data_IF_636278051189
#
_entry.id   IF_636278051189
#
_cell.length_a   1.000
_cell.length_b   1.000
_cell.length_c   1.000
_cell.angle_alpha   90.00
_cell.angle_beta   90.00
_cell.angle_gamma   90.00
#
_symmetry.space_group_name_H-M   'P 1'
#
loop_
_entity.id
_entity.type
_entity.pdbx_description
1 polymer ?
#
# COMPACT_ATOMS: atom_id res chain seq x y z
N UNK A 1 -43.00 32.79 -6.08
CA UNK A 1 -42.89 32.42 -6.52
C UNK A 1 -41.37 31.56 -6.67
N UNK A 2 -41.40 30.16 -6.27
CA UNK A 2 -40.33 29.32 -6.05
C UNK A 2 -39.89 28.79 -7.41
N UNK A 3 -38.35 28.67 -7.47
CA UNK A 3 -37.97 28.19 -8.30
C UNK A 3 -36.55 27.34 -7.90
N UNK A 4 -36.82 26.10 -7.59
CA UNK A 4 -35.64 25.27 -7.44
C UNK A 4 -34.52 25.46 -8.00
N UNK A 5 -33.20 25.66 -7.47
CA UNK A 5 -32.32 24.73 -8.19
C UNK A 5 -31.49 23.93 -7.19
N UNK A 6 -32.02 22.51 -8.19
CA UNK A 6 -31.72 21.36 -7.36
C UNK A 6 -29.93 20.75 -7.84
N UNK A 7 -29.63 21.00 -6.47
CA UNK A 7 -28.20 20.21 -6.32
C UNK A 7 -28.43 18.71 -6.59
N UNK A 8 -27.31 18.53 -7.94
CA UNK A 8 -26.89 17.54 -9.03
C UNK A 8 -25.72 16.72 -8.17
N UNK A 9 -26.00 15.94 -6.67
CA UNK A 9 -24.70 15.55 -5.99
C UNK A 9 -24.65 14.24 -7.04
N UNK A 10 -23.25 14.38 -7.30
CA UNK A 10 -22.53 13.00 -7.77
C UNK A 10 -22.51 12.29 -6.95
N UNK A 11 -22.89 10.79 -6.72
CA UNK A 11 -21.97 9.82 -5.96
C UNK A 11 -21.09 9.00 -6.19
N UNK A 12 -19.78 8.85 -5.38
CA UNK A 12 -19.13 8.31 -5.58
C UNK A 12 -19.12 6.83 -5.75
N UNK A 13 -18.72 6.30 -7.21
CA UNK A 13 -18.82 4.57 -6.88
C UNK A 13 -18.33 3.48 -5.98
N UNK A 14 -18.80 2.93 -5.23
CA UNK A 14 -17.87 1.88 -4.16
C UNK A 14 -17.36 0.83 -5.52
N UNK A 15 -16.00 0.38 -4.77
CA UNK A 15 -15.44 -0.69 -5.44
C UNK A 15 -15.69 -1.24 -5.29
N UNK A 16 -16.39 -2.23 -6.09
CA UNK A 16 -16.94 -3.63 -5.91
C UNK A 16 -15.42 -5.26 -5.46
N UNK A 17 -15.39 -5.82 -4.53
CA UNK A 17 -14.65 -6.86 -4.51
C UNK A 17 -15.37 -7.88 -5.51
N UNK A 18 -14.33 -8.25 -6.82
CA UNK A 18 -14.28 -9.58 -7.36
C UNK A 18 -13.66 -11.14 -6.44
N UNK A 19 -15.02 -11.15 -6.22
CA UNK A 19 -14.98 -12.46 -5.16
C UNK A 19 -15.40 -13.43 -6.70
N UNK A 20 -14.77 -14.53 -6.90
CA UNK A 20 -15.04 -15.14 -8.40
C UNK A 20 -14.56 -16.60 -7.40
N UNK A 21 -15.87 -17.25 -6.89
CA UNK A 21 -15.68 -18.74 -6.87
C UNK A 21 -17.41 -19.33 -7.39
N UNK A 22 -17.04 -20.51 -8.01
CA UNK A 22 -18.01 -21.55 -8.15
C UNK A 22 -19.52 -21.00 -8.97
N UNK A 23 -19.15 -21.76 -10.74
CA UNK A 23 -20.90 -22.49 -10.65
C UNK A 23 -19.64 -22.88 -12.28
N UNK A 24 -19.89 -24.14 -12.73
CA UNK A 24 -20.60 -25.52 -13.01
C UNK A 24 -21.79 -25.29 -13.58
N UNK A 25 -21.45 -26.12 -15.14
CA UNK A 25 -22.22 -26.77 -16.06
C UNK A 25 -21.23 -26.81 -17.18
N UNK A 26 -21.46 -28.75 -17.23
CA UNK A 26 -22.08 -29.25 -18.12
C UNK A 26 -21.64 -29.36 -19.80
N UNK A 27 -21.33 -29.96 -20.69
CA UNK A 27 -21.94 -30.51 -22.12
C UNK A 27 -20.19 -30.64 -22.41
N UNK A 28 -19.82 -31.86 -23.11
CA UNK A 28 -20.59 -33.48 -23.63
C UNK A 28 -19.19 -34.13 -23.97
N UNK A 29 -19.75 -35.32 -23.91
CA UNK A 29 -18.25 -36.10 -24.37
C UNK A 29 -18.14 -36.20 -25.52
N UNK A 30 -17.05 -36.77 -26.26
CA UNK A 30 -17.46 -38.14 -27.29
C UNK A 30 -16.33 -39.79 -26.99
N UNK A 31 -17.59 -40.67 -26.67
CA UNK A 31 -17.32 -42.04 -26.20
C UNK A 31 -16.63 -42.72 -27.86
N UNK A 32 -15.67 -43.32 -27.52
CA UNK A 32 -15.07 -44.57 -28.69
C UNK A 32 -14.37 -44.37 -29.71
N UNK A 33 -12.50 -44.60 -29.24
CA UNK A 33 -12.20 -45.53 -29.95
C UNK A 33 -11.13 -46.61 -29.30
N UNK A 34 -11.78 -47.35 -28.23
CA UNK A 34 -10.93 -48.67 -27.98
C UNK A 34 -10.06 -49.22 -28.68
N UNK A 35 -8.54 -49.08 -28.54
CA UNK A 35 -7.74 -50.79 -28.74
C UNK A 35 -6.26 -50.25 -28.35
N UNK A 36 -6.01 -51.02 -26.99
CA UNK A 36 -5.08 -51.86 -26.10
C UNK A 36 -3.56 -51.61 -26.57
N UNK A 37 -2.97 -51.05 -25.70
CA UNK A 37 -1.73 -51.89 -25.25
C UNK A 37 -1.23 -51.55 -23.98
N UNK A 38 -1.79 -52.43 -22.71
CA UNK A 38 -0.48 -52.68 -21.98
C UNK A 38 0.69 -52.04 -20.91
N UNK A 39 0.21 -51.45 -20.10
CA UNK A 39 1.22 -51.62 -19.18
C UNK A 39 1.28 -50.29 -18.48
N UNK A 40 0.21 -50.29 -17.36
CA UNK A 40 0.35 -49.74 -16.39
C UNK A 40 1.54 -49.64 -14.93
N UNK A 41 2.81 -49.67 -15.68
CA UNK A 41 4.08 -49.44 -14.78
C UNK A 41 3.84 -48.66 -13.98
N UNK A 42 3.91 -48.54 -12.58
CA UNK A 42 3.77 -47.59 -11.48
C UNK A 42 4.46 -46.19 -12.26
N UNK A 43 3.80 -45.22 -13.25
CA UNK A 43 4.66 -43.92 -14.04
C UNK A 43 5.10 -43.40 -12.29
N UNK A 44 6.48 -43.39 -11.83
CA UNK A 44 7.13 -42.80 -10.75
C UNK A 44 6.60 -41.06 -11.13
N UNK A 45 5.73 -40.44 -10.40
CA UNK A 45 5.64 -39.02 -10.13
C UNK A 45 7.23 -38.22 -11.04
N UNK A 46 6.77 -37.70 -12.11
CA UNK A 46 7.56 -37.11 -12.70
C UNK A 46 8.29 -35.90 -11.51
N UNK A 47 9.35 -35.60 -11.18
CA UNK A 47 9.44 -34.20 -10.59
C UNK A 47 10.13 -33.21 -11.61
N UNK A 48 9.77 -31.87 -12.07
CA UNK A 48 9.86 -30.77 -12.78
C UNK A 48 11.40 -30.42 -12.50
N UNK A 49 12.03 -30.12 -13.06
CA UNK A 49 13.13 -29.75 -13.06
C UNK A 49 13.44 -28.02 -13.77
N UNK A 50 13.85 -27.28 -13.41
CA UNK A 50 14.22 -25.93 -14.38
C UNK A 50 15.84 -25.42 -14.39
N UNK A 51 15.59 -25.02 -15.11
CA UNK A 51 17.07 -24.45 -16.03
C UNK A 51 16.68 -23.40 -16.00
N UNK A 52 18.35 -22.65 -15.90
CA UNK A 52 17.98 -21.18 -16.05
C UNK A 52 19.18 -20.37 -16.85
N UNK A 53 18.63 -19.68 -17.76
CA UNK A 53 19.21 -18.90 -19.23
C UNK A 53 19.57 -17.98 -18.53
N UNK A 54 21.29 -18.04 -18.65
CA UNK A 54 21.88 -16.51 -18.19
C UNK A 54 22.22 -15.44 -18.83
N UNK A 55 22.04 -16.13 -20.34
CA UNK A 55 22.47 -15.12 -21.59
C UNK A 55 21.44 -15.35 -22.53
N UNK A 56 20.70 -14.28 -22.61
CA UNK A 56 19.75 -13.73 -23.89
C UNK A 56 19.64 -12.84 -25.03
N UNK A 57 19.86 -13.78 -26.54
CA UNK A 57 20.40 -12.93 -27.21
C UNK A 57 19.06 -11.75 -27.48
N UNK A 58 19.02 -10.34 -28.48
CA UNK A 58 18.40 -9.56 -28.72
C UNK A 58 17.92 -10.36 -30.12
N UNK A 59 15.89 -9.87 -30.00
CA UNK A 59 15.15 -10.70 -30.36
C UNK A 59 14.89 -11.93 -30.05
N UNK A 60 15.68 -12.28 -28.83
CA UNK A 60 14.78 -13.92 -28.49
C UNK A 60 13.66 -13.69 -27.90
N UNK A 61 12.77 -14.78 -28.11
CA UNK A 61 11.25 -14.93 -27.54
C UNK A 61 11.27 -16.37 -26.77
N UNK A 62 10.61 -16.98 -25.18
CA UNK A 62 9.87 -17.54 -24.78
C UNK A 62 9.67 -18.67 -25.94
N UNK A 63 8.76 -18.47 -26.93
CA UNK A 63 8.59 -19.17 -28.14
C UNK A 63 9.49 -20.10 -29.06
N UNK A 64 10.85 -18.98 -29.29
CA UNK A 64 12.37 -19.60 -29.88
C UNK A 64 12.75 -20.84 -28.99
N UNK A 65 12.76 -20.67 -28.09
CA UNK A 65 13.62 -21.34 -26.64
C UNK A 65 12.69 -22.58 -26.46
N UNK A 66 11.81 -22.46 -26.05
CA UNK A 66 10.59 -23.48 -26.33
C UNK A 66 10.41 -24.55 -27.69
N UNK A 67 10.41 -24.14 -29.12
CA UNK A 67 10.97 -24.49 -30.40
C UNK A 67 12.15 -25.95 -29.99
N UNK A 68 13.44 -24.84 -29.68
CA UNK A 68 14.67 -25.19 -29.88
C UNK A 68 14.73 -26.50 -29.07
N UNK A 69 14.66 -26.23 -27.38
CA UNK A 69 14.35 -26.70 -26.51
C UNK A 69 13.25 -28.30 -26.35
N UNK A 70 12.32 -27.97 -26.98
CA UNK A 70 11.27 -29.28 -27.58
C UNK A 70 12.06 -30.44 -28.06
N UNK A 71 13.19 -30.27 -28.81
CA UNK A 71 13.87 -31.39 -29.49
C UNK A 71 14.39 -32.53 -28.60
N UNK A 72 14.56 -31.82 -27.03
CA UNK A 72 15.39 -32.68 -26.05
C UNK A 72 14.84 -33.61 -24.79
N UNK A 73 13.37 -32.64 -24.83
CA UNK A 73 12.39 -33.42 -24.17
C UNK A 73 10.95 -32.43 -24.05
N UNK A 74 10.22 -32.49 -23.20
CA UNK A 74 9.12 -31.18 -22.67
C UNK A 74 9.18 -30.37 -22.23
N UNK A 75 8.92 -28.94 -22.81
CA UNK A 75 9.51 -27.77 -21.84
C UNK A 75 7.75 -27.72 -21.71
N UNK A 76 7.46 -27.20 -20.33
CA UNK A 76 6.39 -26.61 -19.51
C UNK A 76 6.19 -25.06 -19.83
N UNK A 77 6.52 -24.43 -18.43
CA UNK A 77 6.50 -23.07 -18.78
C UNK A 77 7.64 -22.44 -18.66
N UNK A 78 7.80 -21.11 -19.62
CA UNK A 78 8.35 -20.38 -19.40
C UNK A 78 8.62 -18.88 -19.62
N UNK A 79 9.45 -18.56 -18.58
CA UNK A 79 9.70 -16.91 -18.35
C UNK A 79 10.93 -16.34 -18.29
N UNK A 80 10.62 -15.06 -19.17
CA UNK A 80 12.25 -14.70 -19.29
C UNK A 80 12.00 -12.93 -18.56
N UNK A 81 12.64 -12.24 -17.89
CA UNK A 81 12.66 -11.26 -17.41
C UNK A 81 13.41 -10.17 -18.08
N UNK A 82 12.75 -9.24 -18.23
CA UNK A 82 12.67 -8.09 -19.01
C UNK A 82 13.64 -6.91 -18.46
N UNK A 83 14.70 -6.40 -19.36
CA UNK A 83 15.73 -5.55 -18.86
C UNK A 83 14.94 -4.78 -18.40
N UNK A 84 15.77 -4.01 -17.06
CA UNK A 84 15.20 -3.01 -16.31
C UNK A 84 14.14 -1.61 -17.19
N UNK A 85 12.96 -1.25 -16.73
CA UNK A 85 12.60 -0.26 -17.21
C UNK A 85 12.84 1.47 -17.71
N UNK A 86 13.99 1.04 -16.60
CA UNK A 86 15.30 2.57 -16.81
C UNK A 86 16.05 2.12 -18.28
N UNK A 87 16.65 1.41 -18.02
CA UNK A 87 17.39 0.76 -19.16
C UNK A 87 16.86 1.61 -20.41
N UNK A 88 15.55 0.12 -20.59
CA UNK A 88 14.56 0.59 -21.65
C UNK A 88 14.48 2.52 -22.22
N UNK A 89 13.96 2.86 -21.14
CA UNK A 89 13.43 4.37 -21.29
C UNK A 89 14.47 5.27 -21.76
N UNK A 90 16.04 4.75 -21.50
CA UNK A 90 17.09 5.53 -21.63
C UNK A 90 17.39 4.82 -22.78
N UNK A 91 17.56 3.93 -23.68
CA UNK A 91 17.33 3.76 -24.93
C UNK A 91 16.49 3.88 -25.37
N UNK A 92 15.23 3.88 -25.49
CA UNK A 92 14.61 4.53 -26.39
C UNK A 92 14.13 6.06 -26.11
N UNK A 93 14.81 6.85 -25.51
CA UNK A 93 14.83 8.38 -25.22
C UNK A 93 16.21 8.65 -26.11
N UNK A 94 17.26 7.61 -26.59
CA UNK A 94 18.35 8.05 -26.73
C UNK A 94 18.13 7.61 -28.44
N UNK A 95 17.38 6.88 -28.90
CA UNK A 95 17.17 6.84 -30.56
C UNK A 95 15.95 7.90 -30.34
N UNK A 96 15.14 7.86 -29.85
CA UNK A 96 14.18 9.26 -30.32
C UNK A 96 15.04 10.49 -30.30
N UNK A 97 16.54 11.03 -29.88
CA UNK A 97 17.28 11.86 -30.06
C UNK A 97 18.01 11.58 -31.15
N UNK A 98 18.23 10.94 -32.28
CA UNK A 98 18.77 10.70 -33.12
C UNK A 98 19.98 10.13 -33.72
N UNK A 99 19.34 8.91 -33.06
CA UNK A 99 20.29 7.50 -33.61
C UNK A 99 19.38 6.74 -34.64
N UNK A 100 20.48 6.34 -35.03
CA UNK A 100 19.96 5.18 -36.56
C UNK A 100 18.77 4.19 -36.23
N UNK A 101 17.84 4.86 -37.20
CA UNK A 101 16.46 4.19 -37.05
C UNK A 101 16.09 2.56 -36.55
N UNK A 102 15.02 3.21 -35.51
CA UNK A 102 14.55 2.14 -34.82
C UNK A 102 13.66 0.87 -35.37
N UNK A 103 15.13 -0.37 -35.21
CA UNK A 103 14.95 -1.52 -35.34
C UNK A 103 14.43 -1.83 -34.48
N UNK A 104 13.08 -0.99 -34.20
CA UNK A 104 11.96 -1.46 -32.82
C UNK A 104 11.65 -2.44 -32.00
N UNK A 105 12.48 -1.83 -31.07
CA UNK A 105 13.07 -2.13 -29.48
C UNK A 105 12.34 -3.14 -29.19
N UNK A 106 12.94 -4.14 -29.65
CA UNK A 106 12.25 -5.85 -28.98
C UNK A 106 12.34 -5.82 -27.31
N UNK A 107 11.52 -6.58 -27.12
CA UNK A 107 12.10 -6.59 -25.22
C UNK A 107 12.49 -7.39 -24.96
N UNK A 108 13.87 -6.88 -25.55
CA UNK A 108 15.24 -7.50 -24.37
C UNK A 108 15.52 -7.88 -23.17
N UNK A 109 15.48 -9.11 -23.07
CA UNK A 109 15.59 -10.08 -21.87
C UNK A 109 17.11 -10.03 -21.59
N UNK A 110 17.02 -10.36 -19.94
CA UNK A 110 18.44 -10.35 -19.45
C UNK A 110 18.54 -11.45 -19.01
N UNK A 111 17.48 -12.23 -18.35
CA UNK A 111 17.40 -13.60 -18.19
C UNK A 111 16.18 -14.47 -18.53
N UNK A 112 16.45 -15.98 -18.30
CA UNK A 112 15.47 -16.62 -18.15
C UNK A 112 15.38 -17.77 -17.61
N UNK A 113 14.03 -18.49 -16.83
CA UNK A 113 14.02 -19.67 -16.71
C UNK A 113 13.05 -20.61 -17.99
N UNK A 114 13.24 -22.13 -17.80
CA UNK A 114 12.79 -22.88 -18.22
C UNK A 114 12.31 -23.93 -17.70
N UNK A 115 10.84 -24.90 -16.96
CA UNK A 115 10.87 -25.54 -16.97
C UNK A 115 10.65 -26.47 -17.90
N UNK A 116 11.11 -27.86 -17.03
CA UNK A 116 11.20 -29.15 -17.75
C UNK A 116 10.10 -30.40 -17.54
N UNK A 117 9.39 -30.77 -17.92
CA UNK A 117 8.79 -32.30 -17.46
C UNK A 117 9.44 -32.73 -16.20
N UNK A 118 10.59 -33.36 -16.46
CA UNK A 118 11.36 -34.59 -15.78
C UNK A 118 12.91 -33.29 -15.76
N UNK A 119 13.10 -33.64 -14.53
CA UNK A 119 14.69 -33.10 -14.05
C UNK A 119 15.86 -33.45 -14.67
N UNK A 120 15.30 -35.34 -15.22
CA UNK A 120 16.30 -35.75 -15.65
C UNK A 120 16.86 -35.30 -17.17
N UNK A 121 15.64 -34.78 -17.76
CA UNK A 121 16.11 -34.16 -18.81
C UNK A 121 16.66 -32.87 -18.65
N UNK A 122 16.11 -31.94 -18.00
CA UNK A 122 16.73 -30.07 -17.02
C UNK A 122 18.24 -30.80 -17.02
N UNK A 123 18.76 -31.88 -16.20
CA UNK A 123 20.21 -32.08 -15.94
C UNK A 123 20.89 -32.30 -17.31
N UNK A 124 20.82 -33.14 -18.22
CA UNK A 124 21.33 -33.57 -19.45
C UNK A 124 21.47 -32.29 -20.52
N UNK A 125 20.35 -31.67 -20.14
CA UNK A 125 20.25 -30.68 -21.56
C UNK A 125 21.11 -29.59 -20.83
N UNK A 126 21.41 -29.09 -19.35
CA UNK A 126 22.15 -28.14 -19.35
C UNK A 126 23.51 -28.53 -19.44
N UNK A 127 23.84 -29.86 -18.96
CA UNK A 127 25.11 -30.51 -19.58
C UNK A 127 25.47 -30.55 -20.87
N UNK A 128 24.90 -30.67 -21.61
CA UNK A 128 25.25 -30.80 -23.19
C UNK A 128 25.00 -29.81 -23.87
N UNK A 129 24.03 -28.90 -23.34
CA UNK A 129 23.98 -27.60 -24.38
C UNK A 129 24.64 -26.14 -23.49
N UNK A 130 24.81 -26.53 -22.47
CA UNK A 130 25.73 -25.45 -22.39
C UNK A 130 27.41 -25.17 -22.76
N UNK A 131 27.51 -24.11 -22.82
CA UNK A 131 28.36 -23.51 -23.94
C UNK A 131 28.29 -24.03 -25.55
N UNK A 132 27.25 -24.30 -26.15
CA UNK A 132 26.91 -24.39 -27.39
C UNK A 132 26.54 -23.65 -28.07
N UNK A 133 26.69 -23.97 -29.75
CA UNK A 133 26.32 -22.62 -30.43
C UNK A 133 24.55 -22.60 -30.51
N UNK A 134 23.86 -21.63 -30.73
CA UNK A 134 21.99 -21.67 -30.23
C UNK A 134 21.55 -22.14 -31.83
N UNK A 135 22.59 -22.00 -32.28
CA UNK A 135 21.96 -22.32 -34.22
C UNK A 135 23.06 -22.78 -34.85
N UNK A 136 22.28 -23.72 -35.19
CA UNK A 136 23.09 -24.90 -36.65
C UNK A 136 23.06 -24.27 -38.10
N UNK A 137 22.08 -23.41 -37.78
CA UNK A 137 21.51 -23.11 -39.43
C UNK A 137 22.26 -21.80 -39.57
N UNK A 138 22.83 -21.79 -40.91
CA UNK A 138 23.56 -20.83 -41.98
C UNK A 138 23.24 -18.86 -41.72
N UNK A 139 21.56 -19.25 -42.24
CA UNK A 139 20.17 -17.78 -41.56
C UNK A 139 20.07 -17.96 -40.50
N UNK A 140 20.15 -18.28 -39.58
CA UNK A 140 19.67 -17.96 -37.91
C UNK A 140 20.65 -16.98 -37.48
N UNK A 141 19.54 -15.78 -36.78
CA UNK A 141 19.89 -14.90 -36.46
C UNK A 141 20.30 -15.13 -35.10
N UNK A 142 20.77 -16.16 -34.36
CA UNK A 142 21.19 -16.48 -33.39
C UNK A 142 22.55 -17.44 -33.30
N UNK A 143 23.19 -17.19 -34.54
CA UNK A 143 24.02 -18.29 -35.01
C UNK A 143 25.72 -18.14 -34.23
N UNK A 144 25.92 -16.72 -33.83
CA UNK A 144 26.99 -16.81 -33.36
C UNK A 144 26.99 -16.73 -31.68
N UNK A 145 25.77 -16.35 -30.94
CA UNK A 145 25.38 -16.76 -29.77
C UNK A 145 25.58 -18.19 -29.12
N UNK A 146 26.03 -18.53 -27.58
CA UNK A 146 26.19 -19.40 -26.99
C UNK A 146 25.17 -19.53 -25.91
N UNK A 147 24.93 -20.56 -26.15
CA UNK A 147 23.76 -21.13 -24.84
C UNK A 147 24.35 -21.05 -23.13
N UNK A 148 24.25 -20.25 -22.21
CA UNK A 148 24.42 -20.33 -21.57
C UNK A 148 22.93 -20.78 -20.10
N UNK A 149 23.09 -22.06 -20.08
CA UNK A 149 22.45 -23.12 -19.04
C UNK A 149 22.86 -23.18 -17.67
N UNK A 150 22.31 -23.75 -16.64
CA UNK A 150 22.31 -23.49 -15.53
C UNK A 150 21.51 -24.19 -15.13
N UNK A 151 21.37 -26.00 -14.83
CA UNK A 151 20.43 -26.54 -13.87
C UNK A 151 20.47 -26.20 -12.37
N UNK A 152 18.83 -25.73 -11.61
CA UNK A 152 18.65 -25.42 -10.72
C UNK A 152 18.07 -26.77 -9.86
N UNK A 153 18.98 -27.23 -8.47
CA UNK A 153 18.32 -27.99 -7.94
C UNK A 153 17.63 -27.45 -7.27
N UNK A 154 16.81 -28.58 -6.43
CA UNK A 154 15.67 -28.54 -5.83
C UNK A 154 14.43 -27.19 -5.78
N UNK A 155 14.92 -26.58 -7.37
CA UNK A 155 14.28 -25.62 -7.68
C UNK A 155 12.51 -25.95 -8.25
N UNK A 156 11.74 -25.39 -7.38
CA UNK A 156 9.94 -25.32 -8.00
C UNK A 156 9.59 -24.19 -8.70
N UNK A 157 8.95 -23.68 -9.78
CA UNK A 157 7.91 -22.27 -10.19
C UNK A 157 7.83 -21.93 -9.25
N UNK A 158 7.26 -22.53 -8.22
CA UNK A 158 6.42 -21.87 -6.84
C UNK A 158 8.10 -20.63 -6.52
N UNK A 159 8.96 -20.98 -6.41
CA UNK A 159 9.64 -20.47 -5.69
C UNK A 159 10.35 -19.36 -6.59
N UNK A 160 10.21 -19.48 -7.90
CA UNK A 160 10.49 -18.35 -8.84
C UNK A 160 9.29 -17.29 -8.55
N UNK A 161 8.28 -17.88 -8.69
CA UNK A 161 7.00 -16.79 -8.81
C UNK A 161 6.63 -16.04 -7.56
N UNK A 162 7.23 -17.01 -6.36
CA UNK A 162 7.45 -15.96 -5.06
C UNK A 162 8.37 -15.15 -5.08
N UNK A 163 9.55 -15.19 -5.57
CA UNK A 163 10.56 -14.57 -5.66
C UNK A 163 10.23 -13.43 -6.14
N UNK A 164 9.99 -13.50 -7.62
CA UNK A 164 9.44 -11.96 -7.93
C UNK A 164 8.45 -11.38 -7.55
N UNK A 165 7.56 -11.97 -6.66
CA UNK A 165 6.64 -11.28 -6.57
C UNK A 165 6.79 -10.34 -4.76
N UNK A 166 7.40 -11.23 -4.32
CA UNK A 166 7.77 -10.58 -3.14
C UNK A 166 8.93 -9.30 -3.37
N UNK A 167 9.71 -9.41 -4.60
CA UNK A 167 10.78 -7.85 -4.99
C UNK A 167 10.09 -6.99 -5.50
N UNK A 168 9.10 -7.57 -5.89
CA UNK A 168 7.74 -6.63 -7.07
C UNK A 168 7.17 -6.26 -5.92
N UNK A 169 6.68 -6.52 -4.61
CA UNK A 169 6.11 -5.76 -3.37
C UNK A 169 6.80 -5.15 -2.35
N UNK A 170 8.53 -5.62 -2.53
CA UNK A 170 9.14 -4.61 -1.49
C UNK A 170 9.43 -3.21 -2.36
N UNK A 171 9.87 -3.31 -3.76
CA UNK A 171 9.63 -2.12 -4.71
C UNK A 171 8.55 -1.41 -4.36
N UNK A 172 7.36 -1.91 -4.58
CA UNK A 172 5.94 -0.93 -4.57
C UNK A 172 6.24 -0.16 -3.35
N UNK A 173 6.37 -1.08 -1.93
CA UNK A 173 6.21 -0.47 -0.83
C UNK A 173 6.94 0.36 -0.42
N UNK A 174 8.12 0.00 -0.44
CA UNK A 174 9.43 1.39 -0.82
C UNK A 174 9.04 2.61 -1.37
N UNK A 175 8.61 2.48 -2.72
CA UNK A 175 7.99 3.69 -3.10
C UNK A 175 6.51 4.35 -3.04
N UNK A 176 5.85 3.99 -2.54
CA UNK A 176 4.39 4.18 -1.72
C UNK A 176 5.25 4.83 -0.16
N UNK A 177 6.11 4.41 0.72
CA UNK A 177 6.44 5.10 1.42
C UNK A 177 7.06 6.22 1.43
N UNK A 178 7.84 5.95 0.18
CA UNK A 178 8.95 7.64 -0.45
C UNK A 178 7.90 8.63 -0.70
N UNK A 179 6.45 8.18 -1.88
CA UNK A 179 5.74 9.14 -1.94
C UNK A 179 4.59 9.66 -1.11
N UNK A 180 4.88 8.85 0.30
CA UNK A 180 3.38 9.44 1.41
C UNK A 180 4.45 10.40 1.93
N UNK A 181 5.90 9.88 2.41
CA UNK A 181 6.46 11.04 2.97
C UNK A 181 6.83 12.17 2.52
N UNK A 182 6.78 12.11 0.69
CA UNK A 182 6.99 13.22 0.20
C UNK A 182 5.87 14.40 0.28
N UNK A 183 4.68 13.58 0.30
CA UNK A 183 3.35 14.02 0.35
C UNK A 183 2.98 14.68 1.74
N UNK A 184 3.80 14.01 3.01
CA UNK A 184 3.25 14.55 4.18
C UNK A 184 3.95 16.06 3.83
N UNK A 185 5.73 16.01 3.77
CA UNK A 185 6.26 17.35 3.72
C UNK A 185 5.33 18.43 2.69
N UNK A 186 4.68 17.97 1.63
CA UNK A 186 4.46 19.07 0.72
C UNK A 186 2.60 19.30 1.24
N UNK A 187 1.93 18.21 2.04
CA UNK A 187 0.94 18.89 2.78
C UNK A 187 1.01 19.77 4.17
N UNK A 188 2.11 19.72 4.73
CA UNK A 188 2.53 20.37 5.92
C UNK A 188 3.09 21.85 5.44
N UNK A 189 3.84 21.85 4.30
CA UNK A 189 4.17 23.24 3.43
C UNK A 189 2.73 23.88 3.40
N UNK A 190 1.32 23.54 2.35
CA UNK A 190 0.70 24.02 2.20
C UNK A 190 -0.04 24.82 3.60
N UNK A 191 -0.46 23.53 4.43
CA UNK A 191 -1.29 23.85 5.57
C UNK A 191 -0.25 25.43 6.21
N UNK A 192 1.00 25.20 6.23
CA UNK A 192 1.40 26.27 6.98
C UNK A 192 1.74 27.40 6.08
N UNK A 193 1.63 27.48 5.11
CA UNK A 193 0.95 28.68 4.04
C UNK A 193 -0.65 29.25 4.35
N UNK A 194 -0.98 28.60 4.04
CA UNK A 194 -2.75 28.75 4.38
C UNK A 194 -3.17 29.20 5.56
N UNK A 195 -2.40 28.39 6.74
CA UNK A 195 -2.18 29.52 8.28
C UNK A 195 -1.40 30.64 8.25
N UNK A 196 -0.16 30.84 7.53
CA UNK A 196 -0.25 31.84 7.59
C UNK A 196 -1.00 33.04 6.54
N UNK A 197 -1.82 32.77 5.73
CA UNK A 197 -2.31 34.08 4.64
C UNK A 197 -3.52 34.03 5.58
N UNK A 198 -3.93 32.98 6.70
CA UNK A 198 -5.18 33.31 7.23
C UNK A 198 -4.68 34.43 8.33
N UNK A 199 -3.59 34.22 9.04
CA UNK A 199 -2.81 35.21 9.99
C UNK A 199 -2.53 36.41 9.79
N UNK A 200 -2.20 36.64 8.30
CA UNK A 200 -1.73 37.89 7.64
C UNK A 200 -3.36 38.98 7.36
N UNK A 201 -3.97 37.78 6.45
CA UNK A 201 -5.60 38.51 6.74
C UNK A 201 -6.66 38.12 7.95
N UNK A 202 -5.89 38.20 9.21
CA UNK A 202 -6.73 38.14 10.48
C UNK A 202 -6.13 39.60 10.92
N UNK A 203 -4.79 39.71 11.00
CA UNK A 203 -4.09 41.28 11.36
C UNK A 203 -4.68 42.25 10.62
N UNK A 204 -4.79 41.92 9.64
CA UNK A 204 -5.61 43.47 8.54
C UNK A 204 -7.31 43.68 8.74
N UNK A 205 -7.99 42.83 9.71
CA UNK A 205 -9.42 43.29 10.16
C UNK A 205 -9.42 44.17 11.50
N UNK A 206 -9.18 45.64 11.02
CA UNK A 206 -9.17 46.04 12.07
C UNK A 206 -10.77 46.43 12.74
N UNK A 207 -11.44 45.18 12.95
CA UNK A 207 -12.34 45.03 13.94
C UNK A 207 -12.81 43.94 14.88
N UNK A 208 -11.59 43.51 14.49
CA UNK A 208 -10.95 42.62 15.87
C UNK A 208 -10.47 43.50 17.38
N UNK A 209 -11.22 43.86 17.75
CA UNK A 209 -10.50 43.78 19.79
C UNK A 209 -9.12 43.57 19.60
N UNK A 210 -8.24 44.33 19.65
CA UNK A 210 -6.97 43.91 20.37
C UNK A 210 -7.16 43.57 21.86
N UNK A 211 -7.20 42.09 21.06
CA UNK A 211 -6.65 41.27 22.11
C UNK A 211 -5.38 41.13 22.76
N UNK A 212 -4.95 42.17 23.08
CA UNK A 212 -3.95 42.03 23.95
C UNK A 212 -3.75 40.53 24.86
N UNK A 213 -2.76 39.53 25.06
CA UNK A 213 -3.02 38.62 25.77
C UNK A 213 -3.06 38.67 26.65
N UNK A 214 -4.17 39.24 27.93
CA UNK A 214 -4.39 39.55 28.98
C UNK A 214 -4.75 38.09 29.54
N UNK A 215 -3.16 37.62 30.75
CA UNK A 215 -3.66 36.92 31.75
C UNK A 215 -4.91 36.88 32.39
N UNK A 216 -5.91 36.13 31.81
CA UNK A 216 -6.84 36.45 32.69
C UNK A 216 -6.85 35.93 34.00
N UNK A 217 -6.48 36.18 35.14
CA UNK A 217 -6.27 35.97 36.78
C UNK A 217 -8.07 34.97 36.71
N UNK A 218 -7.89 33.51 37.17
CA UNK A 218 -9.04 32.98 37.44
C UNK A 218 -9.94 33.79 38.58
N UNK A 219 -11.63 34.04 38.34
CA UNK A 219 -12.10 34.84 39.02
C UNK A 219 -12.04 33.64 40.49
N UNK A 220 -12.05 34.35 41.92
CA UNK A 220 -12.00 33.88 43.00
C UNK A 220 -13.94 33.46 43.12
N UNK A 221 -13.26 32.39 44.15
CA UNK A 221 -14.79 31.31 44.44
C UNK A 221 -15.96 32.36 44.36
N UNK A 222 -15.90 33.36 45.40
CA UNK A 222 -16.94 34.35 45.76
C UNK A 222 -17.68 35.30 44.65
N UNK A 223 -16.49 35.62 43.73
CA UNK A 223 -16.89 35.95 42.47
C UNK A 223 -18.12 34.98 41.52
N UNK A 224 -17.49 33.53 41.71
CA UNK A 224 -18.29 33.26 40.64
C UNK A 224 -20.04 32.60 41.63
N UNK A 225 -19.60 32.62 43.20
CA UNK A 225 -21.12 31.98 44.04
C UNK A 225 -21.73 33.48 43.64
N UNK A 226 -21.50 34.86 43.46
CA UNK A 226 -21.82 36.18 43.11
C UNK A 226 -22.79 36.04 42.07
N UNK A 227 -21.73 35.62 41.02
CA UNK A 227 -22.32 35.42 39.36
C UNK A 227 -23.49 34.52 39.23
N UNK A 228 -23.39 33.26 39.93
CA UNK A 228 -24.58 32.05 40.15
C UNK A 228 -25.50 32.80 40.82
N UNK A 229 -25.74 33.20 41.62
CA UNK A 229 -26.88 33.84 42.21
C UNK A 229 -27.36 35.21 41.17
N UNK A 230 -26.70 35.57 40.23
CA UNK A 230 -27.17 36.71 39.61
C UNK A 230 -27.71 36.72 38.37
N UNK A 231 -27.87 35.02 38.49
CA UNK A 231 -28.38 34.36 36.81
C UNK A 231 -30.26 34.48 37.05
N UNK A 232 -31.26 34.45 36.13
CA UNK A 232 -32.63 34.37 36.23
C UNK A 232 -33.02 33.30 37.39
N UNK A 233 -33.58 32.93 37.64
CA UNK A 233 -33.66 32.39 38.84
C UNK A 233 -32.52 31.56 39.83
N UNK A 234 -31.54 32.42 39.74
CA UNK A 234 -30.53 32.26 41.14
C UNK A 234 -31.00 32.73 42.33
N UNK A 235 -31.09 33.87 42.73
CA UNK A 235 -31.64 34.18 43.24
C UNK A 235 -32.41 33.37 44.32
N UNK A 236 -33.59 32.58 43.81
CA UNK A 236 -34.18 32.01 44.08
C UNK A 236 -33.93 30.55 44.56
N UNK A 237 -32.81 29.62 43.59
CA UNK A 237 -31.75 28.87 44.34
C UNK A 237 -30.40 29.30 45.25
N UNK A 238 -30.48 30.14 44.86
CA UNK A 238 -29.88 30.58 46.74
C UNK A 238 -30.43 31.08 47.19
N UNK A 239 -31.29 31.49 47.89
CA UNK A 239 -32.07 31.90 49.03
C UNK A 239 -32.77 30.33 49.30
N UNK A 240 -33.05 29.18 48.08
CA UNK A 240 -33.25 28.15 48.83
C UNK A 240 -32.59 27.40 49.24
N UNK A 241 -30.44 27.25 48.28
CA UNK A 241 -29.44 26.70 49.16
C UNK A 241 -29.09 27.66 50.67
N UNK A 242 -29.42 28.85 50.65
CA UNK A 242 -29.41 29.36 52.01
C UNK A 242 -30.40 29.24 52.88
N UNK A 243 -31.40 28.76 52.78
CA UNK A 243 -32.22 27.81 53.46
C UNK A 243 -32.39 26.69 53.95
N UNK A 244 -31.58 25.89 52.93
CA UNK A 244 -31.14 24.72 53.59
C UNK A 244 -29.69 24.64 53.84
N UNK A 245 -29.21 25.32 53.70
CA UNK A 245 -27.92 25.83 54.96
C UNK A 245 -28.21 26.35 55.83
N UNK A 246 -28.81 26.61 56.39
CA UNK A 246 -29.60 27.24 57.61
C UNK A 246 -30.46 26.25 58.08
N UNK A 247 -31.07 25.49 57.48
CA UNK A 247 -31.90 24.21 58.15
C UNK A 247 -30.63 23.01 58.07
N UNK A 248 -30.16 22.67 57.77
CA UNK A 248 -28.66 22.10 57.93
C UNK A 248 -27.94 22.63 59.06
N UNK A 249 -27.65 24.01 58.95
CA UNK A 249 -27.29 25.01 60.56
C UNK A 249 -28.08 24.85 61.64
N UNK A 250 -27.99 23.59 62.19
CA UNK A 250 -28.48 23.30 63.31
C UNK A 250 -27.66 23.91 64.11
N UNK A 251 -26.34 24.98 64.32
CA UNK A 251 -25.45 25.71 64.81
C UNK A 251 -26.00 26.21 65.96
N UNK A 252 -27.22 26.78 66.21
CA UNK A 252 -28.34 27.16 67.50
C UNK A 252 -27.96 26.60 68.49
N UNK A 253 -28.74 25.35 67.80
CA UNK A 253 -29.08 23.75 68.71
C UNK A 253 -27.85 23.51 69.22
N UNK A 254 -26.44 23.36 67.96
CA UNK A 254 -25.94 22.65 68.83
C UNK A 254 -25.17 23.49 69.94
N UNK A 255 -24.63 24.70 69.57
CA UNK A 255 -24.29 25.89 70.62
C UNK A 255 -25.11 26.02 71.61
N UNK A 256 -26.27 25.34 71.87
CA UNK A 256 -26.74 25.22 73.38
C UNK A 256 -26.65 24.78 73.94
N UNK A 257 -26.27 23.17 73.18
CA UNK A 257 -26.34 21.14 74.03
C UNK A 257 -24.69 21.68 74.20
N UNK A 258 -23.79 22.25 73.40
CA UNK A 258 -22.43 22.02 73.76
C UNK A 258 -21.72 23.77 74.72
N UNK A 259 -22.32 24.83 74.44
CA UNK A 259 -21.77 25.92 74.53
C UNK A 259 -20.79 27.02 73.45
N UNK A 260 -21.14 27.98 73.54
CA UNK A 260 -20.41 28.79 72.08
C UNK A 260 -19.27 29.31 73.08
N UNK A 261 -17.87 29.28 72.46
CA UNK A 261 -16.68 29.71 72.50
C UNK A 261 -16.85 31.92 72.34
N UNK A 262 -16.62 32.36 73.01
CA UNK A 262 -16.54 33.92 72.62
C UNK A 262 -15.15 34.75 71.04
N UNK A 263 -16.13 35.27 70.71
CA UNK A 263 -15.32 35.69 69.50
C UNK A 263 -14.43 36.66 69.78
N UNK A 264 -12.68 36.22 69.69
CA UNK A 264 -11.51 37.44 69.22
C UNK A 264 -11.19 38.71 68.59
N UNK A 265 -11.45 40.01 68.91
CA UNK A 265 -11.12 41.39 68.45
C UNK A 265 -9.82 41.05 67.17
N UNK A 266 -9.84 41.28 66.18
CA UNK A 266 -9.11 41.93 64.64
C UNK A 266 -8.21 43.33 65.13
N UNK A 267 -6.91 43.29 65.40
CA UNK A 267 -6.44 44.11 65.05
C UNK A 267 -6.23 44.44 63.72
N UNK A 268 -6.13 45.51 62.48
CA UNK A 268 -5.65 46.50 61.90
C UNK A 268 -4.20 46.06 61.89
N UNK A 269 -3.26 45.92 60.75
CA UNK A 269 -2.05 46.46 60.61
C UNK A 269 -1.43 46.53 58.87
N UNK A 270 -1.13 48.13 58.90
CA UNK A 270 -0.34 48.64 57.96
C UNK A 270 0.88 47.99 57.35
#
# INVERSE_FOLDING_TARGET
VMKAAELVEQPQAPMEGESNAEAAEEQEEPEEAACNSSSKKKKKKVVPGIVYLGHVPPRFRPLHVRNLLSAYGEVGRVFFQAEDRFVRRKKKAAAAAGGKKAAKYSKDYTEGWVEFRDKRVAKRVAASLHNTPMGARRRSPFRYDLWNLKYLHRFTWSHLSEHLAFERQVRRQRLRAEVAQAKRETDFYLQSVERGKRFLAADGDATRPNSSWTFAQRPTEQELRARKAARPGGRERARLANAQDQARSNRGLLARIFGAPPPAESKEES
#
